data_IF_683743625558
#
_entry.id   IF_683743625558
#
_cell.length_a   1.000
_cell.length_b   1.000
_cell.length_c   1.000
_cell.angle_alpha   90.00
_cell.angle_beta   90.00
_cell.angle_gamma   90.00
#
_symmetry.space_group_name_H-M   'P 1'
#
loop_
_entity.id
_entity.type
_entity.pdbx_description
1 polymer ?
#
# COMPACT_ATOMS: atom_id res chain seq x y z
N UNK A 1 5.42 -0.46 -15.26
CA UNK A 1 6.44 -1.47 -14.36
C UNK A 1 5.59 -1.42 -13.35
N UNK A 2 5.44 -2.53 -12.41
CA UNK A 2 5.05 -3.06 -10.94
C UNK A 2 6.07 -3.39 -9.84
N UNK A 3 6.17 -2.68 -9.44
CA UNK A 3 7.09 -2.98 -7.73
C UNK A 3 7.08 -3.46 -6.77
N UNK A 4 6.86 -4.35 -6.51
CA UNK A 4 6.51 -5.17 -4.85
C UNK A 4 6.39 -4.22 -3.93
N UNK A 5 5.60 -3.46 -3.11
CA UNK A 5 5.44 -2.67 -2.39
C UNK A 5 5.14 -3.15 -1.05
N UNK A 6 4.79 -4.58 -1.00
CA UNK A 6 4.41 -5.53 0.11
C UNK A 6 5.40 -5.27 1.68
N UNK A 7 6.65 -5.26 1.23
CA UNK A 7 7.60 -5.07 2.23
C UNK A 7 7.75 -3.65 2.61
N UNK A 8 7.71 -2.65 1.91
CA UNK A 8 7.58 -1.17 2.12
C UNK A 8 6.40 -0.60 3.03
N UNK A 9 5.47 -1.14 2.66
CA UNK A 9 4.36 -1.17 3.43
C UNK A 9 4.49 -2.13 4.88
N UNK A 10 4.87 -2.88 4.77
CA UNK A 10 5.35 -3.67 6.48
C UNK A 10 6.37 -3.17 7.29
N UNK A 11 7.43 -2.66 6.44
CA UNK A 11 8.49 -1.88 7.31
C UNK A 11 7.51 -0.75 7.74
N UNK A 12 6.71 0.39 6.85
CA UNK A 12 6.07 1.77 7.87
C UNK A 12 5.12 1.07 8.64
N UNK A 13 4.33 -0.03 8.23
CA UNK A 13 3.64 -0.56 9.41
C UNK A 13 4.52 -0.88 11.04
N UNK A 14 5.37 -1.46 11.23
CA UNK A 14 6.37 -1.83 12.08
C UNK A 14 6.61 -0.61 12.59
N UNK A 15 7.18 0.66 12.23
CA UNK A 15 8.62 1.55 12.16
C UNK A 15 8.03 2.53 12.75
N UNK A 16 7.19 3.12 11.74
CA UNK A 16 6.35 4.45 11.80
C UNK A 16 5.37 4.63 12.54
N UNK A 17 5.73 5.88 13.07
CA UNK A 17 4.27 6.77 13.82
C UNK A 17 2.78 6.77 12.95
N UNK A 18 2.01 6.31 13.65
CA UNK A 18 0.73 5.99 12.62
C UNK A 18 0.43 6.83 12.22
N UNK A 19 0.03 8.31 12.87
CA UNK A 19 0.49 10.08 12.32
C UNK A 19 1.51 10.20 11.24
N UNK A 20 2.27 8.96 11.17
CA UNK A 20 3.27 10.04 9.83
C UNK A 20 3.28 9.13 8.68
N UNK A 21 2.86 7.73 8.83
CA UNK A 21 2.87 6.57 8.13
C UNK A 21 2.27 6.86 6.30
N UNK A 22 1.42 7.80 6.30
CA UNK A 22 0.72 7.99 4.70
C UNK A 22 1.79 8.91 4.20
N UNK A 23 2.66 9.59 4.96
CA UNK A 23 3.12 10.87 4.58
C UNK A 23 4.66 9.96 4.10
N UNK A 24 5.05 9.48 4.89
CA UNK A 24 5.99 8.34 4.72
C UNK A 24 5.71 7.52 3.69
N UNK A 25 4.73 7.03 3.41
CA UNK A 25 4.62 6.33 2.34
C UNK A 25 4.51 6.85 0.49
N UNK A 26 3.96 8.05 0.80
CA UNK A 26 3.94 8.69 -0.60
C UNK A 26 5.57 9.14 -0.66
N UNK A 27 6.34 9.49 0.60
CA UNK A 27 7.42 9.80 0.25
C UNK A 27 8.57 8.68 -0.54
N UNK A 28 8.21 6.81 0.42
CA UNK A 28 8.57 6.10 -0.23
C UNK A 28 8.31 5.72 -1.97
N UNK A 29 6.72 6.25 -1.95
CA UNK A 29 6.69 5.59 -3.78
C UNK A 29 7.44 6.90 -4.62
N UNK A 30 7.31 7.81 -3.93
CA UNK A 30 8.05 8.84 -4.88
C UNK A 30 9.65 9.36 -5.08
N UNK A 31 10.38 7.92 -4.19
CA UNK A 31 11.56 7.87 -4.54
C UNK A 31 11.87 6.71 -4.95
N UNK A 32 10.84 5.78 -5.09
CA UNK A 32 11.05 4.23 -5.98
C UNK A 32 10.42 5.00 -7.43
N UNK A 33 9.32 5.90 -7.77
CA UNK A 33 9.23 6.45 -8.81
C UNK A 33 10.46 6.87 -9.64
N UNK A 34 11.54 7.90 -8.66
CA UNK A 34 12.71 8.98 -9.12
C UNK A 34 13.63 7.88 -9.64
N UNK A 35 13.61 6.17 -9.09
CA UNK A 35 14.53 5.74 -9.37
C UNK A 35 14.34 4.89 -10.69
N UNK A 36 12.97 4.48 -10.72
CA UNK A 36 12.70 4.41 -12.00
C UNK A 36 12.72 5.25 -13.26
N UNK A 37 12.45 6.77 -13.07
CA UNK A 37 12.45 7.66 -14.09
C UNK A 37 14.19 7.71 -14.51
N UNK A 38 15.09 7.49 -13.33
CA UNK A 38 16.38 7.90 -13.67
C UNK A 38 17.00 6.79 -14.45
N UNK A 39 16.18 5.71 -13.88
CA UNK A 39 16.80 4.45 -14.91
C UNK A 39 16.76 4.70 -16.96
N UNK A 40 15.58 5.16 -16.97
CA UNK A 40 15.04 5.64 -18.64
C UNK A 40 15.21 7.05 -18.79
N UNK A 41 16.27 7.44 -18.39
CA UNK A 41 16.77 8.89 -18.47
C UNK A 41 15.19 10.05 -18.53
N UNK A 42 14.34 9.79 -17.86
CA UNK A 42 12.62 10.60 -18.14
C UNK A 42 13.09 11.56 -16.53
N UNK A 43 12.85 12.74 -17.13
CA UNK A 43 13.25 14.06 -16.19
C UNK A 43 11.45 14.42 -15.00
N UNK A 44 10.67 13.69 -15.64
CA UNK A 44 9.53 14.00 -14.45
C UNK A 44 8.60 13.20 -13.94
N UNK A 45 7.68 12.77 -13.27
CA UNK A 45 6.96 12.04 -12.85
C UNK A 45 5.32 12.98 -12.56
N UNK A 46 4.67 12.18 -13.21
CA UNK A 46 3.25 12.62 -12.93
C UNK A 46 2.01 11.89 -12.18
N UNK A 47 1.80 12.90 -11.06
CA UNK A 47 0.89 12.19 -9.91
C UNK A 47 -0.84 12.42 -10.79
N UNK A 48 -1.70 11.73 -10.01
CA UNK A 48 -3.01 12.37 -9.78
C UNK A 48 -3.27 12.90 -8.38
N UNK A 49 -2.42 13.62 -8.01
CA UNK A 49 -2.88 14.08 -6.28
C UNK A 49 -3.87 15.09 -6.71
N UNK A 50 -4.76 15.78 -5.69
CA UNK A 50 -5.24 17.17 -5.98
C UNK A 50 -5.26 17.58 -4.58
N UNK A 51 -5.27 18.80 -3.98
CA UNK A 51 -5.43 19.39 -2.89
C UNK A 51 -6.51 19.23 -2.28
N UNK A 52 -6.06 19.04 -1.28
CA UNK A 52 -7.47 18.64 0.10
C UNK A 52 -8.30 17.37 -0.04
N UNK A 53 -7.91 16.30 -1.04
CA UNK A 53 -8.66 15.54 -1.44
C UNK A 53 -8.71 14.17 0.20
N UNK A 54 -7.20 13.98 0.48
CA UNK A 54 -6.57 13.02 1.57
C UNK A 54 -5.85 13.81 2.29
N UNK A 55 -5.46 13.24 3.76
CA UNK A 55 -4.48 14.22 5.01
C UNK A 55 -3.25 14.17 4.14
N UNK A 56 -2.94 13.28 3.17
CA UNK A 56 -1.71 13.20 2.85
C UNK A 56 -1.24 14.76 1.65
N UNK A 57 -2.05 15.22 1.29
CA UNK A 57 -2.79 16.07 0.45
C UNK A 57 -2.80 17.42 0.55
N UNK A 58 -2.07 17.90 1.73
CA UNK A 58 -2.33 19.54 2.12
C UNK A 58 -0.66 19.96 1.78
N UNK A 59 -1.23 21.06 1.53
CA UNK A 59 0.46 22.00 0.74
C UNK A 59 1.60 21.46 1.62
N UNK A 60 1.53 21.77 2.14
CA UNK A 60 2.44 21.07 3.99
C UNK A 60 2.75 19.55 3.44
N UNK A 61 1.59 18.42 3.44
CA UNK A 61 2.72 17.34 2.84
C UNK A 61 2.92 17.05 1.61
N UNK A 62 2.62 17.49 0.75
CA UNK A 62 2.72 17.39 -0.61
C UNK A 62 4.03 18.15 -0.84
N UNK A 63 4.49 19.33 0.03
CA UNK A 63 6.07 20.14 -0.20
C UNK A 63 6.84 18.85 0.38
N UNK A 64 6.83 18.14 1.71
CA UNK A 64 7.50 17.29 2.19
C UNK A 64 7.60 15.98 1.69
N UNK A 65 6.26 15.89 0.79
CA UNK A 65 6.65 14.29 0.14
C UNK A 65 7.52 14.66 -1.58
N UNK A 66 7.72 16.31 -1.73
CA UNK A 66 8.16 16.19 -3.21
C UNK A 66 9.98 16.43 -2.69
N UNK A 67 9.86 16.55 -1.44
CA UNK A 67 11.59 16.62 -0.84
C UNK A 67 12.09 15.23 -1.11
N UNK A 68 11.18 14.23 -1.51
CA UNK A 68 11.87 12.93 -1.50
C UNK A 68 11.73 12.65 -3.18
N UNK A 69 11.75 13.40 -3.83
CA UNK A 69 11.81 13.31 -5.16
C UNK A 69 13.31 13.95 -5.81
N UNK A 70 13.81 13.24 -6.67
CA UNK A 70 14.85 13.81 -7.59
C UNK A 70 14.70 13.96 -9.25
N UNK A 71 13.37 14.02 -9.42
CA UNK A 71 12.35 14.27 -10.33
C UNK A 71 11.71 15.33 -10.61
N UNK A 72 11.47 16.71 -11.17
CA UNK A 72 9.62 16.99 -11.10
C UNK A 72 8.98 16.59 -11.07
N UNK A 73 7.87 16.38 -10.43
CA UNK A 73 6.89 16.22 -9.66
C UNK A 73 5.66 17.25 -10.22
N UNK A 74 4.62 16.55 -11.56
CA UNK A 74 3.86 17.54 -12.32
C UNK A 74 2.47 16.92 -11.49
N UNK A 75 1.31 17.73 -11.22
CA UNK A 75 0.43 17.19 -10.36
C UNK A 75 -0.57 18.08 -11.54
N UNK A 76 -1.34 17.69 -12.63
CA UNK A 76 -2.28 18.56 -13.65
C UNK A 76 -3.76 18.69 -12.85
N UNK A 77 -4.33 17.46 -12.12
CA UNK A 77 -5.39 17.63 -10.94
C UNK A 77 -4.96 18.68 -9.93
N UNK A 78 -3.87 18.93 -9.42
CA UNK A 78 -3.43 19.56 -8.09
C UNK A 78 -4.55 20.61 -7.70
N UNK A 79 -5.33 21.77 -8.81
CA UNK A 79 -6.52 22.24 -8.29
C UNK A 79 -7.81 22.06 -8.70
N UNK A 80 -8.22 21.18 -9.42
CA UNK A 80 -9.42 20.31 -9.67
C UNK A 80 -10.07 19.88 -8.22
N UNK A 81 -11.39 19.91 -8.20
CA UNK A 81 -12.19 19.16 -6.97
C UNK A 81 -12.24 17.73 -7.47
N UNK A 82 -13.13 17.10 -6.55
CA UNK A 82 -13.38 15.39 -6.99
C UNK A 82 -14.28 16.03 -8.07
N UNK A 83 -15.37 16.38 -7.99
CA UNK A 83 -16.60 16.59 -9.21
C UNK A 83 -16.24 16.50 -10.26
N UNK A 84 -15.02 17.37 -10.21
CA UNK A 84 -14.12 17.78 -11.58
C UNK A 84 -14.03 16.87 -12.31
N UNK A 85 -12.71 16.28 -11.31
CA UNK A 85 -11.94 14.97 -11.47
C UNK A 85 -12.51 14.05 -12.13
N UNK A 86 -13.91 13.20 -11.22
CA UNK A 86 -14.73 12.64 -12.03
C UNK A 86 -15.94 12.83 -12.96
N UNK A 87 -15.79 13.93 -13.62
CA UNK A 87 -16.50 14.48 -15.14
C UNK A 87 -15.60 14.07 -15.87
N UNK A 88 -14.01 14.37 -15.64
CA UNK A 88 -12.91 14.04 -16.58
C UNK A 88 -12.92 13.00 -16.75
N UNK A 89 -13.02 11.81 -15.74
CA UNK A 89 -12.69 10.37 -15.60
C UNK A 89 -14.26 9.74 -16.69
N UNK A 90 -15.54 10.04 -16.48
CA UNK A 90 -15.88 9.77 -17.28
C UNK A 90 -16.04 9.89 -19.03
N UNK A 91 -15.54 11.49 -18.94
CA UNK A 91 -15.40 11.94 -20.63
C UNK A 91 -13.97 11.14 -21.07
N UNK A 92 -13.45 10.45 -20.36
CA UNK A 92 -11.99 9.48 -21.03
C UNK A 92 -12.52 8.13 -21.08
N UNK A 93 -13.89 7.85 -20.43
CA UNK A 93 -14.14 6.55 -20.30
C UNK A 93 -13.41 5.38 -18.89
N UNK A 94 -12.71 6.27 -17.72
CA UNK A 94 -11.86 5.68 -17.01
C UNK A 94 -13.01 5.16 -15.66
N UNK A 95 -14.11 6.20 -15.26
CA UNK A 95 -14.78 6.38 -13.84
C UNK A 95 -15.50 5.11 -13.81
N UNK A 96 -15.65 4.15 -14.52
CA UNK A 96 -16.37 2.88 -13.96
C UNK A 96 -14.94 1.72 -13.36
N UNK A 97 -14.23 1.88 -14.37
CA UNK A 97 -12.58 1.38 -13.74
C UNK A 97 -11.69 1.68 -12.45
N UNK A 98 -12.09 2.83 -12.35
CA UNK A 98 -11.68 3.38 -10.76
C UNK A 98 -12.68 3.67 -9.72
N UNK A 99 -13.87 3.18 -9.85
CA UNK A 99 -15.19 2.90 -9.18
C UNK A 99 -14.86 1.22 -8.21
N UNK A 100 -14.37 0.79 -9.23
CA UNK A 100 -14.21 -1.10 -9.06
C UNK A 100 -12.80 -1.20 -8.02
N UNK A 101 -11.73 -0.41 -8.04
CA UNK A 101 -10.76 -0.31 -7.53
C UNK A 101 -10.44 0.11 -6.08
N UNK A 102 -10.51 -0.83 -4.92
CA UNK A 102 -10.31 -1.11 -3.58
C UNK A 102 -9.78 0.09 -3.27
N UNK A 103 -10.00 1.35 -2.26
CA UNK A 103 -9.12 2.35 -1.27
C UNK A 103 -8.42 1.75 -0.40
N UNK A 104 -7.16 1.79 -0.46
CA UNK A 104 -5.89 1.14 0.82
C UNK A 104 -5.55 1.79 1.78
N UNK A 105 -5.56 3.73 1.39
CA UNK A 105 -4.94 4.70 1.88
C UNK A 105 -6.21 4.57 3.48
N UNK A 106 -6.93 4.10 3.76
CA UNK A 106 -7.54 4.16 4.92
C UNK A 106 -7.04 2.86 6.21
N UNK A 107 -6.61 1.99 5.71
CA UNK A 107 -5.61 0.94 6.16
C UNK A 107 -4.66 1.55 7.06
N UNK A 108 -3.96 2.25 6.26
CA UNK A 108 -2.28 2.80 6.77
C UNK A 108 -2.10 3.90 8.26
N UNK A 109 -3.34 4.37 8.20
CA UNK A 109 -2.80 5.14 8.83
C UNK A 109 -4.49 5.64 9.72
N UNK A 110 -4.90 5.52 11.39
CA UNK A 110 -6.23 5.58 11.95
C UNK A 110 -6.05 7.37 11.85
N UNK A 111 -5.05 8.07 12.46
CA UNK A 111 -5.41 9.00 12.82
C UNK A 111 -4.09 10.14 11.75
N UNK A 112 -4.27 10.18 10.50
CA UNK A 112 -3.13 10.65 9.43
C UNK A 112 -3.07 12.12 9.97
N UNK A 113 -1.95 12.30 9.64
CA UNK A 113 -1.34 14.40 9.97
C UNK A 113 -1.73 14.87 8.68
N UNK A 114 -2.41 16.14 8.99
CA UNK A 114 -2.82 17.02 8.06
C UNK A 114 -1.48 18.13 7.69
N UNK A 115 -0.68 18.25 9.06
CA UNK A 115 0.14 19.05 8.70
C UNK A 115 2.35 18.54 9.63
N UNK A 116 2.43 17.66 8.59
CA UNK A 116 3.51 16.99 8.67
C UNK A 116 4.60 17.76 9.48
N UNK A 117 5.60 17.83 10.02
CA UNK A 117 6.52 18.34 10.90
C UNK A 117 7.95 17.94 10.17
N UNK A 118 8.93 18.48 9.16
CA UNK A 118 9.92 17.84 8.49
C UNK A 118 10.70 16.99 9.47
N UNK A 119 11.08 17.97 10.51
CA UNK A 119 11.91 17.19 11.43
C UNK A 119 11.30 15.82 12.46
N UNK A 120 10.32 15.67 11.94
CA UNK A 120 9.55 13.90 12.41
C UNK A 120 9.81 13.26 11.19
N UNK A 121 9.49 13.72 10.62
CA UNK A 121 9.40 12.95 8.89
C UNK A 121 10.66 12.47 8.81
N UNK A 122 11.63 13.05 9.37
CA UNK A 122 12.95 12.68 8.37
C UNK A 122 13.93 11.83 9.81
N UNK A 123 13.29 11.90 11.13
CA UNK A 123 12.99 11.02 12.34
C UNK A 123 12.70 9.78 12.25
N UNK A 124 11.15 9.70 11.73
CA UNK A 124 10.53 8.31 11.10
C UNK A 124 11.32 7.31 10.26
N UNK A 125 11.86 8.32 9.47
CA UNK A 125 12.54 7.89 7.89
C UNK A 125 14.12 7.17 8.44
N UNK A 126 14.29 7.44 9.54
CA UNK A 126 15.55 7.22 10.58
C UNK A 126 15.13 5.67 10.97
N UNK A 127 14.60 5.44 11.13
CA UNK A 127 13.87 4.16 11.65
C UNK A 127 13.55 3.07 10.34
N UNK A 128 13.36 3.53 9.28
CA UNK A 128 12.99 2.71 7.75
C UNK A 128 14.61 1.93 7.45
N UNK A 129 14.44 0.85 7.18
CA UNK A 129 15.33 0.28 6.17
C UNK A 129 15.30 0.56 4.84
N UNK A 130 16.04 1.29 4.35
CA UNK A 130 15.84 1.78 3.15
C UNK A 130 16.26 0.50 2.07
N UNK A 131 17.15 -0.43 2.70
CA UNK A 131 17.32 -1.97 1.51
C UNK A 131 16.25 -2.49 1.48
N UNK A 132 14.61 -2.05 1.81
CA UNK A 132 13.64 -2.81 1.70
C UNK A 132 12.86 -2.29 0.29
N UNK A 133 13.44 -0.80 0.80
CA UNK A 133 13.04 0.19 -1.09
C UNK A 133 14.08 -0.64 -2.08
N UNK A 134 15.20 -0.24 -2.10
CA UNK A 134 16.01 -0.94 -2.96
C UNK A 134 15.93 -1.82 -3.58
N UNK A 135 15.38 -2.98 -3.19
CA UNK A 135 15.35 -4.40 -2.94
C UNK A 135 13.46 -4.79 -3.64
N UNK A 136 12.60 -3.70 -3.33
CA UNK A 136 11.57 -3.20 -4.03
C UNK A 136 11.95 -3.05 -5.77
N UNK A 137 12.81 -2.08 -5.88
CA UNK A 137 12.60 -1.55 -6.97
C UNK A 137 14.01 -2.16 -7.81
N UNK A 138 14.83 -3.18 -7.29
CA UNK A 138 15.65 -4.14 -8.14
C UNK A 138 14.61 -5.14 -8.33
N UNK A 139 13.36 -5.81 -7.85
CA UNK A 139 12.47 -6.86 -7.94
C UNK A 139 11.28 -6.51 -8.94
N UNK A 140 11.17 -4.78 -9.52
CA UNK A 140 10.52 -4.49 -10.19
C UNK A 140 10.21 -5.12 -11.74
N UNK A 141 9.14 -5.43 -12.15
CA UNK A 141 8.71 -6.20 -13.06
C UNK A 141 7.92 -5.40 -14.39
N UNK A 142 8.85 -5.71 -15.54
CA UNK A 142 8.31 -4.77 -16.49
C UNK A 142 7.50 -5.42 -17.67
N UNK A 143 5.97 -5.15 -17.63
CA UNK A 143 5.15 -6.08 -18.05
C UNK A 143 4.95 -5.15 -19.02
N UNK A 144 4.45 -5.80 -20.29
CA UNK A 144 4.06 -5.32 -21.48
C UNK A 144 2.03 -5.13 -21.45
N UNK A 145 2.07 -3.65 -21.18
CA UNK A 145 0.59 -3.11 -21.19
C UNK A 145 -0.93 -3.89 -22.03
N UNK A 146 -0.02 -4.24 -22.82
CA UNK A 146 -0.69 -5.06 -24.13
C UNK A 146 -1.41 -6.33 -23.52
N UNK A 147 -0.68 -7.11 -23.12
CA UNK A 147 -0.73 -8.34 -22.45
C UNK A 147 -1.43 -8.54 -20.90
N UNK A 148 -1.62 -7.54 -20.27
CA UNK A 148 -1.95 -7.49 -18.85
C UNK A 148 -2.74 -7.88 -18.63
N UNK A 149 -4.10 -7.41 -19.29
CA UNK A 149 -5.48 -7.83 -19.56
C UNK A 149 -5.67 -9.52 -19.57
N UNK A 150 -4.45 -10.11 -20.33
CA UNK A 150 -4.69 -11.71 -20.39
C UNK A 150 -4.06 -12.29 -19.41
N UNK A 151 -3.23 -11.63 -18.84
CA UNK A 151 -2.41 -12.39 -17.37
C UNK A 151 -2.84 -12.16 -16.31
N UNK A 152 -3.75 -10.89 -15.86
CA UNK A 152 -4.49 -10.97 -14.58
C UNK A 152 -5.71 -11.29 -14.71
N UNK A 153 -6.33 -11.87 -15.88
CA UNK A 153 -7.48 -12.77 -15.60
C UNK A 153 -7.23 -14.30 -15.36
N UNK A 154 -5.81 -14.96 -15.60
CA UNK A 154 -5.68 -16.23 -15.13
C UNK A 154 -5.21 -16.17 -13.53
N UNK A 155 -5.01 -15.17 -12.60
CA UNK A 155 -4.59 -14.62 -11.60
C UNK A 155 -5.64 -14.70 -10.71
N UNK A 156 -6.96 -14.46 -11.06
CA UNK A 156 -7.95 -14.30 -9.90
C UNK A 156 -8.17 -16.00 -9.50
N UNK A 157 -7.52 -16.27 -8.64
CA UNK A 157 -8.14 -17.22 -7.58
C UNK A 157 -9.37 -16.76 -6.88
N UNK A 158 -10.40 -17.52 -6.89
CA UNK A 158 -11.32 -17.38 -5.92
C UNK A 158 -11.32 -18.13 -4.90
N UNK A 159 -11.80 -17.09 -3.84
CA UNK A 159 -11.31 -17.55 -2.16
C UNK A 159 -12.88 -17.35 -1.99
N UNK A 160 -13.09 -18.97 -1.39
CA UNK A 160 -13.95 -18.98 -1.05
C UNK A 160 -14.03 -18.57 0.59
N UNK A 161 -15.51 -18.54 1.10
CA UNK A 161 -15.95 -17.44 2.22
C UNK A 161 -16.35 -19.27 3.14
N UNK A 162 -15.68 -19.69 3.96
CA UNK A 162 -16.19 -20.82 5.15
C UNK A 162 -17.02 -19.70 5.81
N UNK A 163 -18.46 -20.53 6.46
CA UNK A 163 -18.87 -20.14 7.68
C UNK A 163 -18.43 -21.38 8.53
N UNK A 164 -17.73 -22.62 8.34
CA UNK A 164 -17.80 -23.63 9.82
C UNK A 164 -16.23 -24.26 9.27
N UNK A 165 -15.44 -24.15 10.33
CA UNK A 165 -13.91 -24.54 10.36
C UNK A 165 -13.74 -26.12 10.65
N UNK A 166 -13.07 -26.85 10.25
CA UNK A 166 -12.81 -28.02 10.33
C UNK A 166 -12.08 -28.51 11.78
N UNK A 167 -12.00 -29.64 12.20
CA UNK A 167 -11.41 -29.77 13.30
C UNK A 167 -9.85 -29.51 13.58
N UNK A 168 -8.96 -29.73 12.37
CA UNK A 168 -7.97 -29.45 12.28
C UNK A 168 -6.99 -27.90 11.55
N UNK A 169 -8.06 -27.37 10.86
CA UNK A 169 -7.99 -25.92 10.64
C UNK A 169 -7.41 -25.06 11.83
N UNK A 170 -6.28 -24.42 11.21
CA UNK A 170 -5.54 -23.36 11.87
C UNK A 170 -5.86 -21.93 11.40
N UNK A 171 -6.34 -21.18 12.20
CA UNK A 171 -6.87 -19.45 12.13
C UNK A 171 -5.25 -18.56 11.93
N UNK A 172 -5.57 -17.84 10.56
CA UNK A 172 -4.36 -17.05 10.66
C UNK A 172 -4.95 -15.38 10.52
N UNK A 173 -4.43 -15.46 11.62
CA UNK A 173 -4.87 -13.91 11.87
C UNK A 173 -4.19 -12.90 11.40
N UNK A 174 -4.47 -12.32 9.85
CA UNK A 174 -3.83 -11.59 8.84
C UNK A 174 -3.94 -10.03 9.50
N UNK A 175 -4.71 -9.39 10.07
CA UNK A 175 -4.93 -8.15 10.85
C UNK A 175 -3.70 -7.46 11.25
N UNK A 176 -3.25 -5.73 10.94
CA UNK A 176 -2.59 -5.61 11.56
C UNK A 176 -1.94 -5.52 12.79
N UNK A 177 -0.85 -5.68 13.51
CA UNK A 177 -0.57 -5.55 15.03
C UNK A 177 -1.21 -5.15 16.06
N UNK A 178 -1.85 -3.23 15.56
CA UNK A 178 -2.47 -2.13 15.84
C UNK A 178 -4.16 -3.31 16.36
N UNK A 179 -4.85 -3.44 14.92
CA UNK A 179 -5.63 -4.06 15.27
C UNK A 179 -5.93 -5.39 16.07
N UNK A 180 -4.96 -6.34 16.07
CA UNK A 180 -4.70 -7.50 16.93
C UNK A 180 -4.63 -6.97 18.35
N UNK A 181 -4.01 -5.99 18.88
CA UNK A 181 -3.72 -5.56 20.06
C UNK A 181 -5.27 -4.81 20.73
N UNK A 182 -5.63 -3.99 19.70
CA UNK A 182 -7.06 -3.12 19.88
C UNK A 182 -7.87 -3.82 20.40
N UNK A 183 -8.07 -5.27 19.48
CA UNK A 183 -9.41 -6.17 19.71
C UNK A 183 -8.86 -7.75 19.42
N UNK A 184 -8.09 -8.15 20.31
CA UNK A 184 -7.20 -9.65 20.37
C UNK A 184 -8.53 -10.81 19.74
N UNK A 185 -8.10 -11.70 19.20
CA UNK A 185 -9.04 -12.59 18.50
C UNK A 185 -8.22 -13.84 19.43
N UNK A 186 -9.08 -14.94 19.92
CA UNK A 186 -8.78 -16.07 20.21
C UNK A 186 -9.53 -16.99 20.28
N UNK A 187 -9.71 -18.59 20.53
CA UNK A 187 -10.51 -19.73 19.91
C UNK A 187 -10.12 -20.35 20.81
N UNK A 188 -11.11 -20.81 21.76
CA UNK A 188 -11.11 -22.23 22.82
C UNK A 188 -10.69 -23.43 21.48
N UNK A 189 -11.18 -23.56 20.73
CA UNK A 189 -11.70 -24.58 19.47
C UNK A 189 -10.53 -24.80 18.95
N UNK A 190 -9.80 -23.81 18.33
CA UNK A 190 -8.96 -23.63 17.11
C UNK A 190 -6.95 -23.20 17.46
N UNK A 191 -6.47 -23.54 17.18
CA UNK A 191 -5.10 -22.70 16.73
C UNK A 191 -5.24 -21.09 16.51
N UNK A 192 -4.69 -20.09 17.10
CA UNK A 192 -4.37 -18.96 15.96
C UNK A 192 -3.21 -18.73 16.44
N UNK A 193 -3.36 -18.30 15.05
CA UNK A 193 -1.61 -17.32 14.69
C UNK A 193 -1.65 -16.11 13.81
N UNK A 194 -0.87 -15.52 14.26
CA UNK A 194 -1.01 -14.19 14.24
C UNK A 194 0.61 -14.03 12.71
N UNK A 195 -0.16 -13.54 11.32
CA UNK A 195 0.52 -13.78 10.34
C UNK A 195 0.09 -12.87 9.62
N UNK A 196 0.31 -11.06 10.07
CA UNK A 196 0.06 -9.68 9.43
C UNK A 196 0.20 -10.05 8.00
N UNK A 197 -0.92 -9.51 7.34
CA UNK A 197 -1.22 -9.28 5.93
C UNK A 197 -0.12 -9.42 4.93
N UNK A 198 0.78 -8.26 5.32
CA UNK A 198 2.29 -7.48 4.42
C UNK A 198 3.40 -8.48 4.48
N UNK A 199 3.23 -9.38 5.78
CA UNK A 199 4.17 -10.61 5.90
C UNK A 199 3.91 -12.04 5.33
N UNK A 200 2.52 -12.03 4.59
CA UNK A 200 1.93 -13.36 4.28
C UNK A 200 2.67 -13.65 3.00
N UNK A 201 2.61 -12.93 1.93
CA UNK A 201 3.47 -13.32 0.75
C UNK A 201 5.05 -13.72 1.04
N UNK A 202 5.41 -13.24 2.22
CA UNK A 202 7.34 -13.51 2.48
C UNK A 202 7.18 -14.92 3.33
N UNK A 203 6.12 -15.09 3.85
CA UNK A 203 6.33 -16.28 4.96
C UNK A 203 5.01 -17.63 4.61
N UNK A 204 4.30 -17.29 3.92
CA UNK A 204 3.40 -18.46 3.45
C UNK A 204 4.64 -19.83 2.87
N UNK A 205 4.98 -19.75 2.35
CA UNK A 205 5.92 -20.54 1.99
C UNK A 205 6.83 -21.21 3.13
N UNK A 206 6.81 -21.12 4.40
CA UNK A 206 7.33 -21.52 5.87
C UNK A 206 6.46 -21.97 6.66
N UNK A 207 4.76 -21.82 6.02
CA UNK A 207 3.99 -22.76 7.05
C UNK A 207 4.23 -24.13 6.71
N UNK A 208 3.69 -24.89 7.66
CA UNK A 208 3.55 -26.21 7.65
C UNK A 208 2.59 -26.98 6.31
N UNK A 209 2.74 -27.18 5.32
CA UNK A 209 2.35 -27.28 3.86
C UNK A 209 1.21 -28.70 4.16
N UNK A 210 0.97 -29.18 5.12
CA UNK A 210 0.50 -30.38 5.83
C UNK A 210 -1.11 -30.30 6.81
N UNK A 211 -0.77 -28.72 7.21
CA UNK A 211 -2.25 -27.91 7.63
C UNK A 211 -3.06 -27.17 6.76
N UNK A 212 -3.85 -27.05 7.24
CA UNK A 212 -5.13 -25.99 6.59
C UNK A 212 -5.14 -24.99 7.47
N UNK A 213 -4.83 -23.57 6.58
CA UNK A 213 -5.17 -22.27 6.87
C UNK A 213 -6.12 -21.61 6.94
N UNK A 214 -7.43 -21.17 7.65
CA UNK A 214 -8.21 -20.06 7.46
C UNK A 214 -7.96 -18.83 7.39
N UNK A 215 -8.00 -17.76 6.62
CA UNK A 215 -7.27 -16.33 7.13
C UNK A 215 -9.18 -15.58 7.89
N UNK A 216 -8.22 -15.28 8.49
CA UNK A 216 -9.02 -14.22 9.77
C UNK A 216 -8.84 -12.83 9.15
N UNK A 217 -9.69 -12.18 9.01
CA UNK A 217 -9.46 -10.66 8.64
C UNK A 217 -11.02 -10.20 9.03
N UNK A 218 -11.22 -8.84 9.95
CA UNK A 218 -12.31 -7.69 10.53
C UNK A 218 -13.18 -7.43 9.39
N UNK A 219 -12.44 -7.28 7.58
CA UNK A 219 -12.72 -6.86 6.84
C UNK A 219 -13.42 -7.31 5.12
#
# INVERSE_FOLDING_TARGET
IAIPFEGVVGEILEKVDNGQMGVVLKRMMVRAASKVAQRFDIQAIVTGEALGQVSSQTLTNLRLIDEASDALVLRPLITHDKEQIIAMAKEIGTDDIAKSMPEFCGVISKNPTIKAVREKILEEENHFDFGVLESAVENAQYLDIRQIAEETEKEVVEVDTISVLGENDIILDIRSPEETDENPFESDEHQVMQLPFYKLSSQFGSLDQSKNYVLYCER
#
